data_IF_375196197017
#
_entry.id   IF_375196197017
#
_cell.length_a   1.000
_cell.length_b   1.000
_cell.length_c   1.000
_cell.angle_alpha   90.00
_cell.angle_beta   90.00
_cell.angle_gamma   90.00
#
_symmetry.space_group_name_H-M   'P 1'
#
loop_
_entity.id
_entity.type
_entity.pdbx_description
1 polymer ?
#
# COMPACT_ATOMS: atom_id res chain seq x y z
N UNK A 1 -14.35 13.09 8.67
CA UNK A 1 -14.17 13.04 7.13
C UNK A 1 -12.81 11.84 6.59
N UNK A 2 -11.95 11.65 7.16
CA UNK A 2 -10.84 10.29 7.17
C UNK A 2 -11.86 8.73 6.81
N UNK A 3 -12.42 8.63 7.90
CA UNK A 3 -13.39 7.38 8.41
C UNK A 3 -13.97 7.31 7.19
N UNK A 4 -14.81 8.23 6.55
CA UNK A 4 -15.87 8.42 5.59
C UNK A 4 -15.24 8.09 4.62
N UNK A 5 -13.82 8.67 4.21
CA UNK A 5 -13.54 8.39 2.88
C UNK A 5 -12.85 6.99 2.79
N UNK A 6 -12.50 6.01 3.48
CA UNK A 6 -11.95 4.89 3.27
C UNK A 6 -13.62 3.90 3.39
N UNK A 7 -14.58 4.01 4.02
CA UNK A 7 -15.50 3.42 4.11
C UNK A 7 -15.99 3.61 2.69
N UNK A 8 -16.18 4.73 2.06
CA UNK A 8 -16.75 5.05 0.79
C UNK A 8 -15.84 4.52 -0.21
N UNK A 9 -14.56 4.62 -0.11
CA UNK A 9 -13.44 4.04 -1.10
C UNK A 9 -13.81 2.29 -1.41
N UNK A 10 -13.65 1.33 0.39
CA UNK A 10 -13.84 0.25 0.44
C UNK A 10 -14.95 -0.54 -0.12
N UNK A 11 -16.47 0.17 0.34
CA UNK A 11 -17.37 0.19 -0.92
C UNK A 11 -17.65 0.57 -2.13
N UNK A 12 -17.01 1.35 -2.72
CA UNK A 12 -17.17 1.26 -4.29
C UNK A 12 -16.07 0.32 -4.76
N UNK A 13 -15.23 0.31 -4.44
CA UNK A 13 -14.08 -0.60 -4.83
C UNK A 13 -14.42 -2.14 -5.01
N UNK A 14 -15.30 -2.82 -3.76
CA UNK A 14 -16.23 -3.70 -4.02
C UNK A 14 -16.57 -4.41 -4.95
N UNK A 15 -17.22 -3.26 -6.04
CA UNK A 15 -18.05 -4.01 -7.21
C UNK A 15 -17.38 -4.00 -8.04
N UNK A 16 -16.38 -2.82 -8.42
CA UNK A 16 -15.42 -3.27 -10.03
C UNK A 16 -14.06 -4.31 -9.44
N UNK A 17 -13.96 -4.92 -8.11
CA UNK A 17 -12.65 -5.62 -8.18
C UNK A 17 -13.49 -6.85 -8.58
N UNK A 18 -14.80 -6.92 -7.43
CA UNK A 18 -15.43 -8.19 -8.28
C UNK A 18 -15.90 -8.54 -9.63
N UNK A 19 -16.17 -7.83 -10.38
CA UNK A 19 -15.79 -7.73 -11.81
C UNK A 19 -14.22 -8.26 -12.50
N UNK A 20 -13.54 -7.79 -12.11
CA UNK A 20 -11.91 -7.60 -12.27
C UNK A 20 -11.67 -9.13 -12.06
N UNK A 21 -11.87 -9.88 -10.66
CA UNK A 21 -12.00 -11.26 -10.23
C UNK A 21 -12.63 -12.14 -11.25
N UNK A 22 -13.62 -11.88 -11.23
CA UNK A 22 -14.62 -12.50 -12.64
C UNK A 22 -13.79 -12.77 -13.96
N UNK A 23 -13.69 -11.67 -14.63
CA UNK A 23 -12.35 -11.58 -15.92
C UNK A 23 -11.75 -12.16 -15.76
N UNK A 24 -10.81 -12.20 -14.68
CA UNK A 24 -9.31 -13.23 -13.96
C UNK A 24 -9.67 -14.56 -14.64
N UNK A 25 -10.66 -15.27 -13.95
CA UNK A 25 -11.43 -16.30 -13.17
C UNK A 25 -11.55 -16.73 -14.83
N UNK A 26 -11.99 -15.81 -15.96
CA UNK A 26 -12.80 -16.33 -16.85
C UNK A 26 -11.03 -16.64 -17.88
N UNK A 27 -10.52 -15.89 -17.93
CA UNK A 27 -9.25 -15.89 -18.87
C UNK A 27 -7.94 -16.81 -18.33
N UNK A 28 -8.78 -17.14 -16.86
CA UNK A 28 -7.58 -18.46 -16.47
C UNK A 28 -8.20 -19.55 -16.84
N UNK A 29 -9.35 -19.89 -16.79
CA UNK A 29 -10.18 -21.20 -17.29
C UNK A 29 -10.28 -21.54 -18.81
N UNK A 30 -10.00 -20.08 -19.37
CA UNK A 30 -9.31 -20.43 -20.93
C UNK A 30 -7.98 -20.44 -21.32
N UNK A 31 -7.38 -19.95 -20.58
CA UNK A 31 -5.85 -20.49 -20.85
C UNK A 31 -5.52 -21.92 -20.61
N UNK A 32 -6.44 -22.35 -19.21
CA UNK A 32 -6.19 -23.51 -18.79
C UNK A 32 -6.73 -24.48 -19.96
N UNK A 33 -7.59 -24.76 -20.82
CA UNK A 33 -8.12 -25.40 -21.81
C UNK A 33 -7.68 -25.17 -23.11
N UNK A 34 -6.74 -24.09 -23.30
CA UNK A 34 -6.79 -23.92 -24.53
C UNK A 34 -5.22 -24.58 -24.77
N UNK A 35 -4.50 -24.30 -23.64
CA UNK A 35 -2.85 -24.80 -23.68
C UNK A 35 -2.82 -26.38 -23.18
N UNK A 36 -1.26 -27.15 -23.66
CA UNK A 36 -1.86 -28.45 -22.93
C UNK A 36 -0.72 -28.41 -21.85
N UNK A 37 -1.44 -29.24 -21.14
CA UNK A 37 -0.67 -29.57 -19.82
C UNK A 37 0.80 -29.88 -19.97
N UNK A 38 1.26 -28.88 -18.76
CA UNK A 38 2.72 -28.52 -18.84
C UNK A 38 3.66 -27.45 -18.05
N UNK A 39 4.43 -27.37 -17.56
CA UNK A 39 5.30 -26.10 -17.43
C UNK A 39 5.32 -25.02 -17.79
N UNK A 40 5.02 -24.80 -19.04
CA UNK A 40 4.02 -23.43 -19.54
C UNK A 40 3.07 -23.30 -19.56
N UNK A 41 2.02 -23.82 -19.16
CA UNK A 41 0.63 -23.78 -18.95
C UNK A 41 0.89 -23.47 -17.65
N UNK A 42 1.77 -23.71 -16.45
CA UNK A 42 1.68 -23.35 -15.15
C UNK A 42 2.22 -21.74 -14.65
N UNK A 43 3.21 -21.85 -15.96
CA UNK A 43 4.03 -20.56 -15.93
C UNK A 43 3.04 -19.24 -16.53
N UNK A 44 2.24 -19.63 -17.32
CA UNK A 44 1.24 -18.71 -17.84
C UNK A 44 0.22 -18.40 -17.00
N UNK A 45 -0.34 -19.16 -16.58
CA UNK A 45 -1.59 -19.19 -15.32
C UNK A 45 -1.07 -18.61 -13.55
N UNK A 46 0.36 -19.49 -13.06
CA UNK A 46 0.44 -18.45 -11.87
C UNK A 46 1.13 -17.89 -11.82
N UNK A 47 2.36 -17.64 -13.11
CA UNK A 47 3.23 -16.42 -13.35
C UNK A 47 2.80 -15.52 -13.81
N UNK A 48 2.16 -15.45 -14.86
CA UNK A 48 1.96 -13.99 -15.66
C UNK A 48 0.30 -13.63 -15.05
N UNK A 49 -0.63 -14.60 -15.45
CA UNK A 49 -2.14 -14.28 -15.27
C UNK A 49 -2.75 -13.87 -13.70
N UNK A 50 -1.76 -14.98 -12.66
CA UNK A 50 -2.09 -14.87 -11.24
C UNK A 50 -1.10 -13.38 -11.31
N UNK A 51 -0.24 -13.43 -11.41
CA UNK A 51 0.80 -11.71 -11.08
C UNK A 51 0.07 -10.39 -11.75
N UNK A 52 -0.35 -10.44 -13.36
CA UNK A 52 -1.38 -9.10 -13.94
C UNK A 52 -2.40 -9.07 -13.09
N UNK A 53 -2.89 -10.15 -12.95
CA UNK A 53 -4.82 -10.05 -12.15
C UNK A 53 -4.22 -9.29 -10.67
N UNK A 54 -3.37 -10.07 -9.57
CA UNK A 54 -2.93 -9.21 -8.27
C UNK A 54 -3.31 -7.61 -8.42
N UNK A 55 -2.19 -7.00 -9.71
CA UNK A 55 -2.10 -6.26 -9.76
C UNK A 55 -3.26 -5.15 -9.98
N UNK A 56 -4.06 -5.93 -11.38
CA UNK A 56 -5.31 -5.58 -11.46
C UNK A 56 -6.22 -5.19 -10.87
N UNK A 57 -6.80 -6.23 -9.96
CA UNK A 57 -7.73 -6.48 -8.88
C UNK A 57 -7.53 -4.85 -8.03
N UNK A 58 -6.40 -4.75 -7.77
CA UNK A 58 -5.93 -3.16 -6.68
C UNK A 58 -6.23 -1.85 -7.36
N UNK A 59 -6.37 -2.03 -8.82
CA UNK A 59 -6.44 -0.82 -9.87
C UNK A 59 -7.67 0.24 -9.29
N UNK A 60 -8.78 -0.29 -9.74
CA UNK A 60 -9.88 0.45 -8.84
C UNK A 60 -10.27 1.08 -7.52
N UNK A 61 -9.30 0.42 -6.24
CA UNK A 61 -9.37 0.76 -5.11
C UNK A 61 -8.13 2.13 -4.89
N UNK A 62 -7.12 1.58 -5.57
CA UNK A 62 -6.30 2.65 -5.98
C UNK A 62 -6.47 4.46 -6.31
N UNK A 63 -7.34 3.91 -7.65
CA UNK A 63 -7.97 5.21 -8.51
C UNK A 63 -9.45 6.19 -7.72
N UNK A 64 -9.78 5.19 -6.90
CA UNK A 64 -11.16 5.81 -5.64
C UNK A 64 -10.05 6.73 -4.91
N UNK A 65 -9.07 6.17 -4.46
CA UNK A 65 -8.58 6.75 -3.43
C UNK A 65 -7.80 8.18 -3.62
N UNK A 66 -7.37 7.74 -5.07
CA UNK A 66 -6.25 9.19 -5.56
C UNK A 66 -7.38 9.92 -5.98
N UNK A 67 -8.30 9.44 -6.48
CA UNK A 67 -9.73 10.16 -6.59
C UNK A 67 -10.20 11.06 -5.39
N UNK A 68 -10.44 10.53 -4.04
CA UNK A 68 -10.99 11.48 -3.01
C UNK A 68 -9.46 12.11 -2.11
N UNK A 69 -8.11 11.54 -2.28
CA UNK A 69 -7.13 12.11 -2.03
C UNK A 69 -6.94 13.96 -3.14
N UNK A 70 -6.95 13.50 -4.40
CA UNK A 70 -7.06 14.54 -5.07
C UNK A 70 -7.98 15.81 -4.62
N UNK A 71 -9.61 15.39 -3.93
CA UNK A 71 -10.48 15.87 -4.33
C UNK A 71 -10.01 16.68 -2.69
N UNK A 72 -9.31 15.97 -1.81
CA UNK A 72 -9.05 16.75 -0.42
C UNK A 72 -7.98 17.96 -0.64
N UNK A 73 -6.86 17.71 -1.13
CA UNK A 73 -5.99 18.17 -1.63
C UNK A 73 -6.41 19.77 -2.48
N UNK A 74 -7.24 19.60 -3.27
CA UNK A 74 -7.68 20.72 -3.77
C UNK A 74 -8.77 21.65 -3.29
N UNK A 75 -9.37 21.07 -2.49
CA UNK A 75 -9.94 21.99 -1.27
C UNK A 75 -9.31 22.52 -0.31
N UNK A 76 -8.52 22.55 -0.47
CA UNK A 76 -7.26 22.73 0.84
C UNK A 76 -7.64 22.48 2.14
N UNK A 77 -8.14 21.48 2.29
CA UNK A 77 -8.05 20.96 3.62
C UNK A 77 -7.15 20.16 3.98
N UNK A 78 -6.27 20.10 3.29
CA UNK A 78 -4.80 19.29 3.67
C UNK A 78 -3.57 20.26 4.53
N UNK A 79 -3.81 21.51 3.64
CA UNK A 79 -2.93 22.49 3.97
C UNK A 79 -3.65 23.03 5.71
N UNK A 80 -5.11 23.08 6.05
CA UNK A 80 -5.10 23.63 7.46
C UNK A 80 -4.97 21.90 8.13
N UNK A 81 -5.25 20.68 8.21
CA UNK A 81 -4.41 19.56 8.45
C UNK A 81 -3.80 19.65 9.15
N UNK A 82 -2.32 19.83 8.10
CA UNK A 82 -0.95 20.08 8.19
C UNK A 82 -0.68 21.48 9.24
N UNK A 83 -1.42 22.60 9.51
CA UNK A 83 -1.59 23.66 10.21
C UNK A 83 -1.95 23.24 11.98
N UNK A 84 -2.75 22.53 11.95
CA UNK A 84 -2.97 21.77 13.24
C UNK A 84 -2.30 21.07 13.97
N UNK A 85 -1.96 19.82 12.95
CA UNK A 85 -0.72 19.36 13.40
C UNK A 85 0.59 19.54 13.71
N UNK A 86 0.93 20.95 13.00
CA UNK A 86 2.74 21.53 12.81
C UNK A 86 3.18 21.67 14.20
N UNK A 87 2.18 21.78 15.38
CA UNK A 87 2.78 21.62 16.63
C UNK A 87 3.12 20.58 17.71
N UNK A 88 2.28 19.30 16.35
CA UNK A 88 2.94 18.38 17.26
C UNK A 88 4.48 17.63 16.27
N UNK A 89 4.24 17.57 15.00
CA UNK A 89 5.39 17.50 14.26
C UNK A 89 6.95 18.21 14.35
N UNK A 90 6.90 19.56 14.84
CA UNK A 90 7.92 20.32 15.56
C UNK A 90 8.53 19.52 16.55
N UNK A 91 7.85 18.90 17.42
CA UNK A 91 7.95 18.29 18.45
C UNK A 91 9.20 17.06 18.47
N UNK A 92 8.74 16.52 17.09
CA UNK A 92 9.68 15.36 16.70
C UNK A 92 10.80 15.72 15.73
N UNK A 93 10.90 16.98 15.43
CA UNK A 93 11.93 17.78 14.77
C UNK A 93 11.72 17.79 13.27
N UNK A 94 10.19 17.41 12.92
CA UNK A 94 9.57 17.35 11.72
C UNK A 94 8.96 18.77 11.13
N UNK A 95 8.98 18.79 10.08
CA UNK A 95 8.34 20.46 9.39
C UNK A 95 6.91 19.91 9.23
N UNK A 96 6.28 21.18 9.15
CA UNK A 96 4.06 21.03 9.03
C UNK A 96 4.33 20.23 7.67
N UNK A 97 5.03 20.88 6.74
CA UNK A 97 5.17 20.92 5.50
C UNK A 97 5.17 18.60 5.04
N UNK A 98 5.49 18.19 6.26
CA UNK A 98 6.16 16.91 5.92
C UNK A 98 4.75 15.92 6.44
N UNK A 99 3.75 16.77 7.15
CA UNK A 99 2.49 15.99 7.13
C UNK A 99 1.74 15.66 6.46
N UNK A 100 1.60 16.16 5.26
CA UNK A 100 0.71 16.20 4.24
C UNK A 100 1.42 14.88 3.35
N UNK A 101 2.67 14.78 3.30
CA UNK A 101 2.91 13.60 2.33
C UNK A 101 2.96 12.22 3.46
N UNK A 102 3.11 12.28 4.50
CA UNK A 102 2.69 11.57 5.72
C UNK A 102 1.52 10.85 5.48
N UNK A 103 0.49 11.67 6.02
CA UNK A 103 -0.69 11.80 6.18
C UNK A 103 -1.45 10.86 4.82
N UNK A 104 -0.42 11.30 3.52
CA UNK A 104 -1.03 10.35 2.10
C UNK A 104 0.02 8.90 2.24
N UNK A 105 0.96 9.02 2.92
CA UNK A 105 1.42 7.49 3.41
C UNK A 105 0.65 6.39 4.01
N UNK A 106 -0.31 7.10 5.02
CA UNK A 106 -1.06 6.31 5.66
C UNK A 106 -2.15 5.44 4.55
N UNK A 107 -2.52 6.24 3.55
CA UNK A 107 -3.05 5.96 2.80
C UNK A 107 -2.52 4.77 1.64
N UNK A 108 -1.57 5.32 0.81
CA UNK A 108 -0.40 4.67 0.16
C UNK A 108 0.93 5.05 0.46
N UNK A 109 2.40 4.47 0.35
CA UNK A 109 3.57 5.00 0.55
C UNK A 109 4.10 5.95 -1.02
N UNK A 110 3.51 5.39 -2.30
CA UNK A 110 3.79 5.94 -3.12
C UNK A 110 3.16 7.24 -3.33
N UNK A 111 2.10 7.93 -3.51
CA UNK A 111 1.53 9.63 -3.15
C UNK A 111 2.23 10.18 -2.14
N UNK A 112 2.82 9.39 -0.86
CA UNK A 112 2.87 10.45 -0.27
C UNK A 112 4.37 10.87 -0.23
N UNK A 113 5.55 9.67 -0.60
CA UNK A 113 6.44 9.92 -1.21
C UNK A 113 6.71 10.95 -2.56
N UNK A 114 5.93 10.92 -3.53
CA UNK A 114 5.92 11.61 -4.77
C UNK A 114 5.06 13.28 -4.00
N UNK A 115 4.03 13.17 -3.03
CA UNK A 115 3.94 14.71 -2.41
C UNK A 115 5.04 15.24 -1.59
N UNK A 116 6.20 14.43 -0.63
CA UNK A 116 7.38 14.68 -0.01
C UNK A 116 8.40 16.04 -1.41
N UNK A 117 7.90 16.01 -2.55
CA UNK A 117 8.67 16.80 -3.62
C UNK A 117 8.49 18.38 -3.47
N UNK A 118 7.64 18.69 -2.56
CA UNK A 118 6.91 19.77 -2.18
C UNK A 118 7.45 20.20 -0.90
N UNK A 119 8.47 20.05 -0.38
CA UNK A 119 8.83 19.99 0.70
C UNK A 119 10.18 20.53 0.56
N UNK A 120 10.45 21.86 0.65
CA UNK A 120 11.74 23.05 -0.05
C UNK A 120 12.84 22.62 0.87
N UNK A 121 12.56 22.18 2.09
CA UNK A 121 14.15 21.69 2.69
C UNK A 121 14.24 20.17 2.16
N UNK A 122 15.83 20.14 1.54
CA UNK A 122 15.93 18.87 0.90
C UNK A 122 16.44 17.86 2.07
N UNK A 123 16.54 17.83 3.78
CA UNK A 123 16.96 17.40 4.55
C UNK A 123 15.78 16.93 5.09
N UNK A 124 14.30 17.46 5.61
CA UNK A 124 13.21 17.22 5.23
C UNK A 124 12.61 16.23 4.71
N UNK A 125 12.97 16.48 3.33
CA UNK A 125 12.21 15.83 2.02
C UNK A 125 12.72 14.92 2.21
N UNK A 126 14.26 14.06 2.54
CA UNK A 126 14.91 12.96 2.27
C UNK A 126 14.29 12.40 3.90
N UNK A 127 14.06 12.77 4.91
CA UNK A 127 14.00 12.19 6.31
C UNK A 127 12.37 11.81 5.64
N UNK A 128 11.23 12.62 5.32
CA UNK A 128 10.21 12.35 4.97
C UNK A 128 9.89 11.01 3.81
N UNK A 129 10.98 11.15 2.86
CA UNK A 129 10.70 9.84 1.78
C UNK A 129 11.24 8.62 2.53
N UNK A 130 11.83 8.83 3.46
CA UNK A 130 12.90 7.51 3.84
C UNK A 130 11.51 6.76 5.15
N UNK A 131 11.16 7.59 5.80
CA UNK A 131 10.39 7.28 7.22
C UNK A 131 9.00 6.84 6.27
N UNK A 132 8.10 7.46 5.28
CA UNK A 132 7.07 6.96 4.40
C UNK A 132 6.56 5.60 4.35
N UNK A 133 7.58 4.56 3.89
CA UNK A 133 7.11 3.00 3.64
C UNK A 133 7.18 2.19 5.16
N UNK A 134 7.67 3.01 6.15
CA UNK A 134 7.26 2.61 7.78
C UNK A 134 5.88 2.95 8.02
N UNK A 135 5.58 3.63 7.76
CA UNK A 135 3.94 4.41 8.37
C UNK A 135 2.87 3.14 7.17
N UNK A 136 2.40 2.43 8.69
CA UNK A 136 1.57 1.20 8.19
C UNK A 136 0.55 1.55 7.24
N UNK A 137 0.03 1.33 5.94
CA UNK A 137 -0.74 1.46 4.97
C UNK A 137 -1.92 0.63 5.04
N UNK A 138 -3.20 0.91 4.29
CA UNK A 138 -4.21 0.36 4.15
C UNK A 138 -4.43 -1.35 3.58
N UNK A 139 -3.13 -1.38 2.62
CA UNK A 139 -2.71 -2.10 2.15
C UNK A 139 -1.73 -3.38 2.64
N UNK A 140 -1.32 -3.07 3.85
CA UNK A 140 -1.01 -3.96 4.80
C UNK A 140 -1.85 -4.66 5.81
N UNK A 141 -3.01 -4.49 5.59
CA UNK A 141 -4.14 -4.68 6.33
C UNK A 141 -4.11 -6.67 5.76
N UNK A 142 -4.04 -7.10 4.93
CA UNK A 142 -4.46 -8.50 4.56
C UNK A 142 -3.52 -9.26 5.02
N UNK A 143 -1.84 -8.44 4.60
CA UNK A 143 -1.15 -9.48 5.62
C UNK A 143 -1.01 -9.16 7.08
N UNK A 144 -1.26 -8.14 7.54
CA UNK A 144 -1.62 -8.43 9.38
C UNK A 144 -2.61 -9.23 9.83
N UNK A 145 -3.76 -9.22 8.89
CA UNK A 145 -4.98 -10.30 8.91
C UNK A 145 -4.38 -12.01 8.60
N UNK A 146 -3.70 -12.15 8.14
CA UNK A 146 -2.88 -13.66 7.51
C UNK A 146 -2.15 -13.69 8.86
N UNK A 147 -1.40 -13.15 9.51
CA UNK A 147 -0.12 -13.31 10.45
C UNK A 147 -1.32 -13.25 11.79
N UNK A 148 -1.99 -12.73 11.82
CA UNK A 148 -2.54 -13.31 12.83
C UNK A 148 -3.61 -14.26 13.03
N UNK A 149 -4.20 -14.22 11.58
CA UNK A 149 -4.39 -15.66 11.96
C UNK A 149 -3.80 -16.66 11.32
N UNK A 150 -2.96 -16.95 11.78
CA UNK A 150 -1.35 -18.07 11.90
C UNK A 150 -1.39 -17.86 12.81
N UNK A 151 -0.83 -16.60 14.06
CA UNK A 151 -0.38 -16.28 15.71
C UNK A 151 -1.77 -16.89 16.52
N UNK A 152 -2.67 -16.50 15.59
CA UNK A 152 -3.49 -16.98 16.90
C UNK A 152 -4.93 -17.55 16.34
N UNK A 153 -5.05 -19.21 15.82
CA UNK A 153 -5.76 -19.58 15.47
C UNK A 153 -7.00 -20.15 16.72
N UNK A 154 -7.21 -20.20 17.32
CA UNK A 154 -7.98 -20.02 18.50
C UNK A 154 -8.34 -18.86 19.12
N UNK A 155 -8.16 -17.61 18.69
CA UNK A 155 -7.99 -15.90 20.03
C UNK A 155 -9.36 -15.82 19.12
N UNK A 156 -10.13 -15.20 20.30
CA UNK A 156 -11.01 -14.73 20.33
C UNK A 156 -11.29 -13.37 18.83
N UNK A 157 -12.56 -12.58 18.52
CA UNK A 157 -12.46 -11.81 17.90
C UNK A 157 -11.62 -10.20 18.52
N UNK A 158 -12.01 -10.23 19.52
CA UNK A 158 -11.14 -9.19 20.41
C UNK A 158 -9.57 -9.22 20.31
N UNK A 159 -9.39 -10.35 20.32
CA UNK A 159 -7.59 -10.47 20.50
C UNK A 159 -7.40 -10.29 19.99
N UNK A 160 -8.08 -10.50 18.26
CA UNK A 160 -7.19 -11.07 16.80
C UNK A 160 -7.49 -9.20 16.67
N UNK A 161 -8.33 -8.18 16.84
CA UNK A 161 -8.86 -6.69 16.59
C UNK A 161 -7.57 -5.83 17.72
N UNK A 162 -7.54 -6.46 19.03
CA UNK A 162 -5.78 -5.73 19.76
C UNK A 162 -5.32 -5.74 19.29
N UNK A 163 -4.34 -6.98 18.49
CA UNK A 163 -3.97 -7.41 18.02
C UNK A 163 -3.38 -5.93 16.77
N UNK A 164 -4.21 -6.20 15.83
CA UNK A 164 -4.33 -5.81 14.86
C UNK A 164 -3.85 -4.08 14.67
N UNK A 165 -4.31 -3.71 16.29
CA UNK A 165 -4.49 -2.24 16.60
C UNK A 165 -2.97 -2.34 17.10
N UNK A 166 -2.65 -3.14 17.87
CA UNK A 166 -1.18 -3.08 18.25
C UNK A 166 0.16 -2.74 17.28
N UNK A 167 -0.48 -3.34 16.50
CA UNK A 167 0.90 -3.91 14.86
C UNK A 167 0.76 -2.35 14.44
N UNK A 168 -0.51 -1.43 14.15
CA UNK A 168 -0.56 -0.05 13.74
C UNK A 168 -0.03 0.55 14.59
N UNK A 169 0.00 0.78 16.20
CA UNK A 169 0.36 1.45 16.84
C UNK A 169 1.81 1.34 17.03
N UNK A 170 2.34 -0.11 16.75
CA UNK A 170 4.00 -0.14 16.73
C UNK A 170 4.45 0.54 15.25
N UNK A 171 3.94 0.48 14.17
CA UNK A 171 4.23 1.23 12.84
C UNK A 171 3.89 2.83 13.23
N UNK A 172 3.11 3.19 13.82
CA UNK A 172 3.30 4.81 14.25
C UNK A 172 4.61 4.88 15.14
N UNK A 173 4.74 4.28 15.92
CA UNK A 173 6.19 4.60 16.88
C UNK A 173 7.23 4.61 16.42
N UNK A 174 7.10 3.35 15.25
CA UNK A 174 8.44 2.84 14.39
C UNK A 174 8.99 4.23 13.65
N UNK A 175 7.91 4.73 12.93
CA UNK A 175 7.81 5.85 11.99
C UNK A 175 7.92 6.73 12.32
N UNK A 176 7.71 7.53 14.05
CA UNK A 176 8.61 8.76 14.89
C UNK A 176 9.24 8.33 15.44
N UNK A 177 9.72 7.31 15.52
CA UNK A 177 10.86 6.87 16.44
C UNK A 177 12.38 7.32 15.13
N UNK A 178 12.23 6.89 14.07
CA UNK A 178 13.22 6.62 13.13
C UNK A 178 12.77 8.26 11.97
N UNK A 179 11.87 8.87 11.78
CA UNK A 179 12.43 10.25 12.12
C UNK A 179 12.81 11.17 12.90
N UNK A 180 12.53 10.88 14.21
CA UNK A 180 13.70 11.54 15.16
C UNK A 180 15.20 11.39 14.93
N UNK A 181 15.51 10.12 15.25
CA UNK A 181 16.57 9.10 15.12
C UNK A 181 17.12 9.48 13.55
N UNK A 182 17.07 9.45 12.51
CA UNK A 182 17.40 10.34 11.10
C UNK A 182 17.85 12.09 11.24
N UNK A 183 16.81 12.54 11.98
CA UNK A 183 17.32 13.80 12.35
C UNK A 183 18.44 14.35 13.17
N UNK A 184 18.58 13.43 14.13
CA UNK A 184 19.36 13.43 15.06
C UNK A 184 21.22 13.13 14.50
N UNK A 185 20.64 11.78 13.76
CA UNK A 185 22.04 11.28 13.13
C UNK A 185 22.45 12.05 12.14
N UNK A 186 21.57 11.54 10.76
CA UNK A 186 22.04 12.09 9.33
C UNK A 186 21.95 13.46 9.14
N UNK A 187 20.88 14.19 9.81
CA UNK A 187 20.10 14.98 8.90
C UNK A 187 20.33 16.68 9.81
N UNK A 188 22.11 16.56 10.60
CA UNK A 188 21.64 17.95 11.61
C UNK A 188 21.64 18.86 10.97
N UNK A 189 20.65 19.78 11.20
CA UNK A 189 20.77 20.63 10.89
C UNK A 189 19.77 22.07 11.30
N UNK A 190 19.62 23.72 11.11
CA UNK A 190 18.46 24.25 11.59
C UNK A 190 16.87 24.32 11.14
N UNK A 191 16.28 24.62 12.15
CA UNK A 191 14.64 24.33 11.94
C UNK A 191 14.54 25.38 10.34
N UNK A 192 13.96 25.09 9.38
CA UNK A 192 13.42 26.32 8.34
C UNK A 192 12.12 26.64 9.03
N UNK A 193 11.95 28.19 9.31
CA UNK A 193 11.08 28.71 9.93
C UNK A 193 9.73 28.39 8.18
N UNK A 194 8.64 27.56 9.09
CA UNK A 194 7.43 28.11 8.73
C UNK A 194 6.78 29.04 7.92
N UNK A 195 7.00 29.55 7.07
CA UNK A 195 5.87 30.54 6.46
C UNK A 195 4.58 29.36 5.27
N UNK A 196 3.99 29.10 6.48
CA UNK A 196 2.62 28.65 6.08
C UNK A 196 1.37 29.63 5.62
N UNK A 197 1.52 29.97 3.86
CA UNK A 197 0.66 30.93 3.59
C UNK A 197 -0.77 29.95 3.90
N UNK A 198 -1.82 30.00 3.88
CA UNK A 198 -2.83 29.05 4.21
C UNK A 198 -3.45 29.30 3.26
N UNK A 199 -3.71 28.66 2.09
CA UNK A 199 -4.60 28.74 0.61
C UNK A 199 -5.84 29.09 0.84
N UNK A 200 -6.70 30.09 -0.07
CA UNK A 200 -7.96 30.00 -0.32
C UNK A 200 -8.47 28.73 -0.60
N UNK A 201 -9.87 28.95 -0.08
CA UNK A 201 -10.82 27.78 -0.53
C UNK A 201 -11.26 27.69 -2.19
N UNK A 202 -10.23 26.83 -2.84
CA UNK A 202 -10.77 26.63 -4.21
C UNK A 202 -11.87 25.93 -4.54
N UNK A 203 -12.59 25.62 -5.30
CA UNK A 203 -13.93 24.45 -6.26
C UNK A 203 -13.35 23.83 -6.66
N UNK A 204 -13.49 22.40 -6.23
CA UNK A 204 -12.29 21.57 -6.70
C UNK A 204 -12.45 21.05 -8.24
N UNK A 205 -11.51 21.04 -9.05
CA UNK A 205 -11.99 21.06 -10.47
C UNK A 205 -12.17 19.46 -10.56
N UNK A 206 -12.96 18.68 -11.00
CA UNK A 206 -13.72 17.24 -11.58
C UNK A 206 -12.50 16.51 -12.14
N UNK A 207 -12.51 17.48 -13.32
CA UNK A 207 -12.12 17.01 -14.67
C UNK A 207 -10.35 16.78 -14.74
N UNK A 208 -9.74 17.97 -13.66
CA UNK A 208 -8.37 18.04 -13.44
C UNK A 208 -8.13 16.98 -12.19
N UNK A 209 -8.66 16.65 -11.02
CA UNK A 209 -8.78 15.79 -10.21
C UNK A 209 -8.47 14.38 -11.37
N UNK A 210 -9.64 14.01 -11.80
CA UNK A 210 -9.31 12.79 -13.02
C UNK A 210 -8.56 12.40 -13.59
N UNK A 211 -7.70 13.78 -14.24
CA UNK A 211 -6.42 14.06 -14.93
C UNK A 211 -5.69 13.53 -14.17
N UNK A 212 -5.00 13.94 -13.32
CA UNK A 212 -4.16 13.61 -12.13
C UNK A 212 -4.31 12.50 -11.80
N UNK A 213 -5.58 11.82 -11.82
CA UNK A 213 -5.68 10.69 -10.76
C UNK A 213 -5.18 9.07 -11.73
N UNK A 214 -5.73 9.51 -13.70
CA UNK A 214 -5.24 9.21 -14.44
C UNK A 214 -3.79 8.47 -14.83
N UNK A 215 -3.13 9.60 -14.63
CA UNK A 215 -2.06 9.77 -14.77
C UNK A 215 -1.12 9.15 -13.48
N UNK A 216 -1.62 8.85 -12.60
CA UNK A 216 -1.13 8.50 -11.11
C UNK A 216 -1.33 6.91 -11.43
N UNK A 217 -2.29 6.35 -11.79
CA UNK A 217 -2.66 5.34 -12.09
C UNK A 217 -2.07 4.39 -13.14
N UNK A 218 -1.96 5.02 -14.52
CA UNK A 218 -0.96 4.49 -15.32
C UNK A 218 0.66 4.51 -15.20
N UNK A 219 1.25 5.78 -14.19
CA UNK A 219 2.31 5.45 -14.00
C UNK A 219 2.54 4.39 -12.54
N UNK A 220 1.96 4.04 -11.66
CA UNK A 220 1.38 2.93 -10.75
C UNK A 220 1.38 1.51 -11.32
N UNK A 221 1.18 1.15 -12.26
CA UNK A 221 0.49 0.45 -13.27
C UNK A 221 1.89 -0.24 -14.19
N UNK A 222 2.54 0.69 -14.78
CA UNK A 222 3.88 0.85 -15.25
C UNK A 222 5.06 0.59 -13.79
N UNK A 223 5.08 0.83 -13.23
CA UNK A 223 6.22 0.95 -12.49
C UNK A 223 6.20 -0.45 -11.68
N UNK A 224 4.82 -0.46 -10.82
CA UNK A 224 4.44 -1.27 -10.13
C UNK A 224 4.35 -2.78 -10.39
N UNK A 225 3.45 -2.52 -11.69
CA UNK A 225 3.16 -3.89 -12.45
C UNK A 225 3.65 -4.35 -12.97
N UNK A 226 4.87 -3.68 -13.67
CA UNK A 226 6.32 -4.26 -14.38
C UNK A 226 6.82 -4.89 -12.87
N UNK A 227 7.50 -4.53 -11.84
CA UNK A 227 8.16 -5.50 -10.81
C UNK A 227 7.40 -6.44 -9.93
N UNK A 228 6.13 -6.10 -10.17
CA UNK A 228 5.30 -6.94 -9.32
C UNK A 228 5.41 -8.83 -10.60
N UNK A 229 5.58 -8.12 -11.44
CA UNK A 229 4.92 -9.15 -12.76
C UNK A 229 6.28 -10.17 -12.49
N UNK A 230 7.85 -9.35 -12.67
CA UNK A 230 8.96 -9.78 -12.56
C UNK A 230 9.28 -10.83 -11.33
N UNK A 231 8.54 -10.13 -10.32
CA UNK A 231 8.15 -11.09 -8.83
C UNK A 231 7.84 -12.20 -8.79
N UNK A 232 6.60 -11.92 -9.44
CA UNK A 232 5.92 -13.47 -9.52
C UNK A 232 6.27 -14.39 -10.21
N UNK A 233 7.07 -13.94 -11.54
CA UNK A 233 7.88 -14.96 -12.58
C UNK A 233 8.74 -15.76 -11.65
N UNK A 234 9.99 -14.59 -11.29
CA UNK A 234 11.23 -15.51 -10.44
C UNK A 234 10.17 -16.35 -9.06
N UNK A 235 9.43 -15.65 -8.37
CA UNK A 235 8.84 -16.71 -7.66
C UNK A 235 8.27 -17.92 -8.06
N UNK A 236 7.34 -18.26 -9.00
CA UNK A 236 6.88 -19.25 -9.60
C UNK A 236 8.54 -20.17 -10.04
N UNK A 237 9.54 -19.17 -10.84
CA UNK A 237 10.25 -20.37 -11.23
C UNK A 237 10.99 -20.51 -9.78
N UNK A 238 11.46 -20.47 -8.90
CA UNK A 238 11.87 -20.96 -7.43
C UNK A 238 10.70 -21.79 -6.96
N UNK A 239 9.54 -21.70 -7.07
CA UNK A 239 8.93 -23.01 -6.77
C UNK A 239 8.26 -23.88 -6.99
N UNK A 240 8.91 -23.69 -8.50
CA UNK A 240 8.71 -24.99 -9.53
C UNK A 240 9.76 -25.80 -9.70
N UNK A 241 11.20 -24.69 -9.31
CA UNK A 241 12.49 -25.43 -9.72
C UNK A 241 13.41 -25.19 -8.43
N UNK A 242 13.78 -26.47 -7.63
CA UNK A 242 13.97 -27.86 -8.37
C UNK A 242 12.73 -28.43 -8.01
N UNK A 243 11.76 -28.95 -9.27
CA UNK A 243 11.08 -30.33 -9.05
C UNK A 243 10.77 -31.23 -8.42
N UNK A 244 10.55 -31.16 -6.60
CA UNK A 244 10.54 -32.32 -5.71
C UNK A 244 10.93 -33.83 -6.17
N UNK A 245 11.87 -34.76 -6.07
CA UNK A 245 11.61 -36.38 -7.07
C UNK A 245 10.60 -36.84 -6.55
N UNK A 246 9.90 -36.60 -5.68
CA UNK A 246 8.71 -37.40 -4.87
C UNK A 246 7.51 -36.59 -4.71
N UNK A 247 6.78 -36.10 -5.65
CA UNK A 247 5.58 -35.50 -5.41
C UNK A 247 4.56 -36.00 -4.02
N UNK A 248 4.27 -37.50 -4.06
CA UNK A 248 3.52 -38.55 -3.04
C UNK A 248 4.24 -37.83 -1.88
N UNK A 249 5.48 -37.63 -1.59
CA UNK A 249 6.19 -37.79 -0.19
C UNK A 249 6.03 -36.41 0.47
N UNK A 250 5.79 -35.34 -0.23
CA UNK A 250 5.92 -33.94 0.40
C UNK A 250 4.64 -33.58 0.63
N UNK A 251 3.75 -34.61 0.02
CA UNK A 251 2.38 -34.44 -0.05
C UNK A 251 1.76 -35.06 1.00
N UNK A 252 2.31 -36.21 1.63
CA UNK A 252 2.28 -37.05 2.94
C UNK A 252 2.97 -36.31 3.78
N UNK A 253 4.20 -35.61 3.72
CA UNK A 253 4.73 -35.00 4.84
C UNK A 253 3.95 -33.47 5.30
N UNK A 254 3.25 -32.54 4.12
CA UNK A 254 2.60 -32.05 4.51
C UNK A 254 1.49 -32.21 5.23
N UNK A 255 0.76 -33.29 4.71
CA UNK A 255 -0.50 -34.09 5.35
C UNK A 255 -0.38 -34.14 7.06
N UNK A 256 1.01 -34.96 7.40
CA UNK A 256 1.82 -34.93 8.88
C UNK A 256 1.80 -34.32 9.46
N UNK A 257 1.93 -33.20 8.78
CA UNK A 257 2.42 -31.82 10.02
C UNK A 257 0.98 -31.32 10.13
N UNK A 258 -0.09 -31.20 9.43
CA UNK A 258 -1.45 -30.42 9.66
C UNK A 258 -2.22 -31.46 10.32
N UNK A 259 -1.48 -33.00 10.71
CA UNK A 259 -2.88 -33.72 11.96
C UNK A 259 -1.84 -33.96 12.71
N UNK A 260 -0.62 -32.87 12.84
CA UNK A 260 0.06 -33.31 14.15
C UNK A 260 0.34 -31.96 15.65
N UNK A 261 -0.58 -31.37 14.60
CA UNK A 261 -0.88 -30.15 15.67
C UNK A 261 -2.48 -29.78 16.09
#
# INVERSE_FOLDING_TARGET
VMALMFFAMFRLAEFPMGWIEAAQALVSGWAAGALPEGDFRDLVIDGVIAGVGGVVIFLPQILILFFFLGLLEDTGYMARAAFIVDRLMSRVGLHGKSFVPLLSSFACAIPGIMAARTIDSHRDRLVTILVSPLVSCSARLPVYALLIAMLLPAGGAWEKAGMMVLLYVIGIIAAFTMAWVFRRTLFKGEHSLLLLEMPPYHRPSVRATAMRMWERAVMFLKRAGTAILAISVVVWALSTYPKPQNPEATAAEALATSYAG
#
